data_IF_006596043982
#
_entry.id   IF_006596043982
#
_cell.length_a   1.000
_cell.length_b   1.000
_cell.length_c   1.000
_cell.angle_alpha   90.00
_cell.angle_beta   90.00
_cell.angle_gamma   90.00
#
_symmetry.space_group_name_H-M   'P 1'
#
loop_
_entity.id
_entity.type
_entity.pdbx_description
1 polymer ?
#
# COMPACT_ATOMS: atom_id res chain seq x y z
N UNK A 1 2.17 30.39 -58.00
CA UNK A 1 2.06 28.75 -56.94
C UNK A 1 1.09 28.40 -57.70
N UNK A 2 1.47 26.79 -58.00
CA UNK A 2 0.85 26.20 -58.44
C UNK A 2 -0.70 25.84 -57.48
N UNK A 3 -2.07 25.26 -57.83
CA UNK A 3 -2.90 24.93 -56.67
C UNK A 3 -2.42 23.63 -56.09
N UNK A 4 -1.54 22.61 -56.92
CA UNK A 4 -1.03 21.55 -56.40
C UNK A 4 -0.08 21.86 -55.00
N UNK A 5 0.81 22.62 -55.36
CA UNK A 5 1.98 23.35 -54.46
C UNK A 5 1.05 23.22 -53.38
N UNK A 6 -0.06 24.26 -53.15
CA UNK A 6 -0.73 24.67 -51.71
C UNK A 6 -1.30 23.48 -51.51
N UNK A 7 -1.71 22.32 -51.80
CA UNK A 7 -2.39 21.38 -51.37
C UNK A 7 -1.52 20.15 -50.64
N UNK A 8 0.21 19.78 -51.37
CA UNK A 8 1.62 19.39 -50.83
C UNK A 8 2.05 19.78 -49.77
N UNK A 9 2.30 21.29 -49.71
CA UNK A 9 1.97 22.20 -48.27
C UNK A 9 1.42 22.07 -47.87
N UNK A 10 -0.22 21.91 -47.37
CA UNK A 10 -1.19 21.46 -46.10
C UNK A 10 -1.41 20.16 -46.13
N UNK A 11 -1.20 19.28 -47.02
CA UNK A 11 -0.76 17.49 -46.76
C UNK A 11 0.14 17.08 -46.04
N UNK A 12 1.84 18.06 -46.06
CA UNK A 12 2.86 17.64 -45.06
C UNK A 12 2.79 18.30 -43.79
N UNK A 13 1.80 19.44 -43.60
CA UNK A 13 1.76 20.45 -42.38
C UNK A 13 0.84 19.76 -41.58
N UNK A 14 -0.44 19.14 -42.41
CA UNK A 14 -1.33 17.89 -41.82
C UNK A 14 -0.51 16.66 -41.53
N UNK A 15 0.26 16.25 -41.79
CA UNK A 15 0.77 15.53 -41.48
C UNK A 15 2.15 15.32 -40.39
N UNK A 16 2.99 16.02 -40.38
CA UNK A 16 3.32 16.68 -39.07
C UNK A 16 3.12 17.09 -37.92
N UNK A 17 1.43 17.91 -37.81
CA UNK A 17 0.61 17.53 -37.03
C UNK A 17 0.22 16.72 -36.56
N UNK A 18 0.09 15.62 -37.03
CA UNK A 18 -0.60 14.08 -36.34
C UNK A 18 0.19 13.47 -35.76
N UNK A 19 1.48 13.46 -36.64
CA UNK A 19 3.03 12.71 -36.14
C UNK A 19 3.24 13.39 -34.43
N UNK A 20 3.16 15.02 -34.85
CA UNK A 20 3.18 15.84 -33.27
C UNK A 20 2.63 15.57 -32.14
N UNK A 21 0.79 15.26 -32.32
CA UNK A 21 0.12 14.97 -31.28
C UNK A 21 0.52 13.15 -31.16
N UNK A 22 0.91 11.77 -31.99
CA UNK A 22 0.80 10.66 -31.63
C UNK A 22 2.37 11.04 -30.72
N UNK A 23 3.42 11.59 -30.75
CA UNK A 23 4.70 11.71 -29.97
C UNK A 23 4.18 12.43 -28.39
N UNK A 24 3.56 13.13 -28.99
CA UNK A 24 3.07 13.87 -27.22
C UNK A 24 2.36 13.00 -26.56
N UNK A 25 1.39 12.16 -26.90
CA UNK A 25 0.37 10.92 -26.59
C UNK A 25 1.06 10.27 -25.73
N UNK A 26 2.34 9.69 -26.91
CA UNK A 26 3.25 8.39 -25.82
C UNK A 26 3.96 8.35 -25.29
N UNK A 27 4.99 10.12 -25.26
CA UNK A 27 5.20 11.01 -23.98
C UNK A 27 4.64 10.83 -22.84
N UNK A 28 3.14 11.48 -23.28
CA UNK A 28 2.39 11.68 -22.06
C UNK A 28 1.98 10.06 -21.47
N UNK A 29 1.84 9.33 -21.93
CA UNK A 29 1.13 7.78 -21.58
C UNK A 29 2.29 7.19 -20.80
N UNK A 30 3.34 7.10 -21.04
CA UNK A 30 4.55 7.04 -20.91
C UNK A 30 4.81 7.57 -19.14
N UNK A 31 4.82 8.63 -19.21
CA UNK A 31 5.00 9.62 -18.01
C UNK A 31 3.83 9.26 -17.00
N UNK A 32 2.99 8.93 -17.35
CA UNK A 32 1.44 8.66 -16.43
C UNK A 32 1.85 7.04 -15.71
N UNK A 33 2.36 6.39 -16.65
CA UNK A 33 2.82 4.80 -16.51
C UNK A 33 3.98 4.68 -16.20
N UNK A 34 4.91 5.69 -16.21
CA UNK A 34 6.32 5.72 -15.45
C UNK A 34 6.34 6.12 -13.94
N UNK A 35 4.88 6.86 -13.38
CA UNK A 35 4.68 7.21 -11.95
C UNK A 35 3.77 6.23 -11.46
N UNK A 36 3.25 4.95 -12.69
CA UNK A 36 2.78 3.70 -11.71
C UNK A 36 3.95 2.87 -11.36
N UNK A 37 4.88 2.90 -12.09
CA UNK A 37 6.44 1.74 -11.97
C UNK A 37 7.61 2.32 -11.37
N UNK A 38 7.23 2.45 -10.04
CA UNK A 38 8.33 2.93 -8.88
C UNK A 38 8.51 0.98 -8.42
N UNK A 39 9.31 0.65 -9.05
CA UNK A 39 10.30 -0.33 -8.06
C UNK A 39 11.18 0.39 -6.88
N UNK A 40 10.35 -0.01 -5.91
CA UNK A 40 11.49 1.05 -4.52
C UNK A 40 12.49 0.03 -4.45
N UNK A 41 13.19 0.91 -5.80
CA UNK A 41 15.00 0.47 -5.46
C UNK A 41 15.58 1.79 -4.76
N UNK A 42 15.53 1.28 -3.49
CA UNK A 42 16.38 2.30 -2.65
C UNK A 42 17.89 2.95 -3.39
N UNK A 43 18.60 3.50 -3.62
CA UNK A 43 19.88 4.46 -3.61
C UNK A 43 20.48 5.04 -2.35
N UNK A 44 20.84 4.64 -1.27
CA UNK A 44 21.26 4.64 -0.17
C UNK A 44 21.89 3.88 0.31
N UNK A 45 22.70 3.35 -0.14
CA UNK A 45 24.14 1.72 0.29
C UNK A 45 24.50 1.97 2.01
N UNK A 46 23.21 1.36 2.78
CA UNK A 46 23.22 0.45 4.11
C UNK A 46 22.71 -0.33 4.29
N UNK A 47 22.80 -1.83 3.62
CA UNK A 47 22.40 -3.28 4.66
C UNK A 47 21.07 -2.77 4.62
N UNK A 48 19.96 -3.19 4.02
CA UNK A 48 18.71 -3.63 3.94
C UNK A 48 17.94 -4.18 2.82
N UNK A 49 18.39 -4.94 2.24
CA UNK A 49 17.89 -6.48 1.75
C UNK A 49 16.93 -7.80 2.42
N UNK A 50 16.83 -7.51 3.66
CA UNK A 50 16.38 -8.41 4.15
C UNK A 50 15.15 -8.47 5.10
N UNK A 51 13.91 -7.04 4.63
CA UNK A 51 13.19 -7.15 5.34
C UNK A 51 11.84 -8.02 4.81
N UNK A 52 11.34 -7.79 3.25
CA UNK A 52 10.55 -8.36 2.83
C UNK A 52 10.45 -10.38 2.81
N UNK A 53 11.34 -10.71 2.61
CA UNK A 53 11.83 -11.97 2.72
C UNK A 53 11.62 -12.32 4.16
N UNK A 54 12.04 -11.29 5.53
CA UNK A 54 11.90 -11.80 6.25
C UNK A 54 10.69 -11.81 6.99
N UNK A 55 9.63 -10.88 6.70
CA UNK A 55 7.70 -10.93 6.99
C UNK A 55 7.20 -11.97 6.14
N UNK A 56 7.58 -12.38 5.15
CA UNK A 56 6.70 -13.66 4.51
C UNK A 56 7.44 -14.73 5.38
N UNK A 57 8.88 -15.19 5.13
CA UNK A 57 8.74 -16.40 5.98
C UNK A 57 8.63 -16.24 7.33
N UNK A 58 8.65 -15.16 8.23
CA UNK A 58 7.87 -15.04 9.65
C UNK A 58 6.51 -15.57 9.66
N UNK A 59 5.72 -15.04 8.55
CA UNK A 59 4.36 -15.17 8.96
C UNK A 59 4.46 -16.57 8.42
N UNK A 60 4.69 -17.27 6.97
CA UNK A 60 5.18 -18.83 7.34
C UNK A 60 5.62 -19.65 8.22
N UNK A 61 6.24 -19.20 8.66
CA UNK A 61 6.72 -20.06 10.38
C UNK A 61 5.82 -19.33 11.46
N UNK A 62 4.89 -18.82 11.58
CA UNK A 62 3.89 -18.28 12.50
C UNK A 62 2.30 -18.89 12.58
N UNK A 63 2.47 -19.25 10.73
CA UNK A 63 1.01 -19.81 10.23
C UNK A 63 1.70 -21.23 10.61
N UNK A 64 2.71 -22.28 10.92
CA UNK A 64 3.13 -23.52 10.81
C UNK A 64 3.54 -23.77 12.36
N UNK A 65 3.43 -23.05 13.54
CA UNK A 65 3.18 -23.44 14.88
C UNK A 65 2.33 -22.86 15.67
N UNK A 66 0.59 -22.78 15.22
CA UNK A 66 -0.40 -22.41 16.00
C UNK A 66 -0.71 -23.84 16.62
N UNK A 67 -0.73 -24.14 17.80
CA UNK A 67 -0.85 -25.24 18.37
C UNK A 67 -2.51 -25.84 17.76
N UNK A 68 -2.56 -26.95 17.27
CA UNK A 68 -3.89 -27.27 16.71
C UNK A 68 -4.77 -27.40 18.36
N UNK A 69 -5.72 -26.48 18.36
CA UNK A 69 -6.53 -26.86 19.53
C UNK A 69 -7.44 -27.98 19.66
N UNK A 70 -6.40 -28.73 20.29
CA UNK A 70 -7.11 -29.98 20.21
C UNK A 70 -8.42 -29.88 21.31
N UNK A 71 -9.40 -30.20 19.87
CA UNK A 71 -11.07 -30.70 20.56
C UNK A 71 -10.75 -31.42 21.63
N UNK A 72 -11.10 -30.99 22.52
CA UNK A 72 -11.61 -32.00 23.63
C UNK A 72 -13.20 -32.49 23.95
N UNK A 73 -13.27 -33.05 22.60
CA UNK A 73 -15.02 -33.30 22.75
C UNK A 73 -15.26 -34.51 21.29
N UNK A 74 -15.33 -35.48 21.74
CA UNK A 74 -15.68 -36.85 21.36
C UNK A 74 -17.07 -36.68 20.45
N UNK A 75 -17.13 -36.86 19.12
CA UNK A 75 -18.46 -37.50 19.04
C UNK A 75 -18.05 -38.53 17.52
N UNK A 76 -17.99 -39.87 17.68
CA UNK A 76 -17.78 -40.88 16.32
C UNK A 76 -18.46 -40.07 15.26
N UNK A 77 -17.72 -40.40 13.78
CA UNK A 77 -18.21 -40.56 12.15
C UNK A 77 -17.50 -39.54 11.57
N UNK A 78 -16.40 -39.21 11.01
CA UNK A 78 -15.82 -38.71 10.51
C UNK A 78 -14.73 -39.24 8.89
N UNK A 79 -15.53 -39.45 7.95
CA UNK A 79 -15.23 -40.04 6.56
C UNK A 79 -13.59 -39.32 6.37
N UNK A 80 -12.32 -40.14 5.64
CA UNK A 80 -11.05 -39.72 5.91
C UNK A 80 -11.37 -39.09 4.72
N UNK A 81 -11.10 -37.92 4.65
CA UNK A 81 -10.83 -36.68 3.27
C UNK A 81 -9.27 -36.45 3.44
N UNK A 82 -8.66 -37.54 2.54
CA UNK A 82 -7.23 -36.50 2.49
C UNK A 82 -7.11 -35.11 2.27
N UNK A 83 -6.06 -34.30 3.20
CA UNK A 83 -6.04 -32.92 2.99
C UNK A 83 -4.69 -32.92 1.77
N UNK A 84 -5.39 -32.65 0.76
CA UNK A 84 -4.63 -32.13 -0.66
C UNK A 84 -4.32 -30.80 -0.15
N UNK A 85 -2.65 -30.71 0.23
CA UNK A 85 -2.25 -29.65 0.57
C UNK A 85 -2.00 -28.75 -1.45
N UNK A 86 -3.03 -28.09 -1.01
CA UNK A 86 -3.45 -27.21 -2.34
C UNK A 86 -3.72 -25.82 -1.53
N UNK A 87 -2.74 -25.25 -1.03
CA UNK A 87 -2.89 -23.65 -1.13
C UNK A 87 -2.25 -23.32 -2.46
N UNK A 88 -3.29 -23.06 -3.22
CA UNK A 88 -2.81 -22.67 -4.54
C UNK A 88 -3.40 -21.28 -4.23
N UNK A 89 -2.36 -20.24 -4.42
CA UNK A 89 -2.43 -18.78 -4.54
C UNK A 89 -3.86 -18.24 -5.37
N UNK A 90 -4.93 -18.12 -5.08
CA UNK A 90 -6.03 -18.06 -5.85
C UNK A 90 -5.54 -16.39 -6.14
N UNK A 91 -5.11 -16.27 -7.12
CA UNK A 91 -5.05 -14.75 -7.45
C UNK A 91 -6.67 -14.44 -7.76
N UNK A 92 -7.49 -14.15 -6.60
CA UNK A 92 -8.51 -13.43 -6.96
C UNK A 92 -8.03 -11.75 -6.35
N UNK A 93 -8.42 -11.12 -7.72
CA UNK A 93 -8.64 -9.56 -7.89
C UNK A 93 -10.16 -9.43 -7.71
N UNK A 94 -10.46 -9.26 -6.27
CA UNK A 94 -11.63 -9.32 -5.15
C UNK A 94 -11.15 -8.88 -4.30
N UNK A 95 -11.31 -7.60 -4.13
CA UNK A 95 -10.57 -6.97 -2.99
C UNK A 95 -11.96 -7.31 -1.27
N UNK A 96 -11.44 -8.47 -1.02
CA UNK A 96 -11.87 -8.73 0.45
C UNK A 96 -10.68 -7.97 1.16
N UNK A 97 -10.66 -7.21 1.69
CA UNK A 97 -9.52 -6.39 2.51
C UNK A 97 -9.57 -7.21 3.92
N UNK A 98 -8.62 -8.25 4.42
CA UNK A 98 -8.55 -8.50 5.61
C UNK A 98 -8.41 -7.28 6.57
N UNK A 99 -9.32 -6.82 7.41
CA UNK A 99 -9.05 -5.72 8.35
C UNK A 99 -8.05 -6.40 9.11
N UNK A 100 -7.81 -7.69 9.64
CA UNK A 100 -6.91 -8.11 10.98
C UNK A 100 -5.76 -7.90 10.31
N UNK A 101 -4.55 -8.11 11.63
CA UNK A 101 -3.55 -8.14 11.88
C UNK A 101 -2.76 -8.37 10.18
N UNK A 102 -3.38 -9.78 9.97
CA UNK A 102 -2.74 -10.42 8.88
C UNK A 102 -2.83 -9.60 7.59
N UNK A 103 -3.61 -8.82 7.12
CA UNK A 103 -4.07 -8.27 6.16
C UNK A 103 -3.29 -7.11 6.22
N UNK A 104 -2.74 -6.05 7.18
CA UNK A 104 -2.34 -5.23 7.31
C UNK A 104 -1.01 -5.45 7.33
N UNK A 105 -0.04 -6.28 7.68
CA UNK A 105 0.99 -6.51 6.96
C UNK A 105 1.31 -7.42 5.90
N UNK A 106 0.83 -7.85 5.02
CA UNK A 106 0.96 -7.85 3.92
C UNK A 106 0.30 -6.74 3.01
N UNK A 107 -0.39 -5.73 3.36
CA UNK A 107 -0.18 -4.45 2.75
C UNK A 107 0.80 -3.11 3.36
N UNK A 108 2.02 -3.86 3.88
CA UNK A 108 2.92 -3.11 4.40
C UNK A 108 2.42 -2.05 5.33
N UNK A 109 1.34 -2.09 6.23
CA UNK A 109 1.56 -1.57 7.28
C UNK A 109 1.80 -1.49 8.73
N UNK A 110 3.13 -2.07 8.36
CA UNK A 110 3.95 -2.29 9.52
C UNK A 110 5.73 -1.82 9.55
N UNK A 111 6.39 -1.64 10.33
CA UNK A 111 7.37 -0.50 10.54
C UNK A 111 8.34 -1.47 11.35
N UNK A 112 9.58 -0.86 11.79
CA UNK A 112 10.69 -0.99 12.55
C UNK A 112 9.50 -0.57 13.98
N UNK A 113 9.31 0.91 14.02
CA UNK A 113 8.98 1.77 15.45
C UNK A 113 7.46 0.63 15.34
N UNK A 114 7.08 0.10 14.44
CA UNK A 114 5.12 -0.21 14.59
C UNK A 114 4.86 -1.39 14.16
N UNK A 115 5.98 -1.90 14.84
CA UNK A 115 6.00 -3.83 14.35
C UNK A 115 4.40 -4.57 14.78
N UNK A 116 3.20 -5.04 14.10
CA UNK A 116 2.22 -5.75 14.06
C UNK A 116 2.66 -7.46 14.33
N UNK A 117 3.70 -8.03 14.23
CA UNK A 117 3.85 -9.29 13.92
C UNK A 117 3.48 -9.90 15.43
N UNK A 118 3.67 -8.96 16.15
CA UNK A 118 3.79 -9.25 17.73
C UNK A 118 2.43 -9.48 18.48
N UNK A 119 1.19 -8.38 17.68
CA UNK A 119 0.22 -9.01 18.39
C UNK A 119 -0.11 -9.63 17.30
N UNK A 120 0.08 -10.27 16.29
CA UNK A 120 -0.37 -11.43 15.81
C UNK A 120 0.16 -13.07 16.59
N UNK A 121 1.24 -12.64 16.84
CA UNK A 121 2.12 -13.92 17.47
C UNK A 121 1.31 -14.06 18.71
N UNK A 122 0.40 -13.28 19.63
CA UNK A 122 -0.08 -12.92 20.61
C UNK A 122 -1.18 -13.07 20.99
N UNK A 123 -1.96 -14.05 19.68
CA UNK A 123 -3.09 -14.08 19.30
C UNK A 123 -4.12 -12.85 19.59
N UNK A 124 -3.51 -11.85 19.70
CA UNK A 124 -4.46 -10.86 19.79
C UNK A 124 -5.88 -10.90 19.20
N UNK A 125 -7.07 -10.17 19.82
CA UNK A 125 -8.52 -10.22 18.97
C UNK A 125 -8.67 -9.10 18.60
N UNK A 126 -7.91 -7.59 18.77
CA UNK A 126 -8.51 -6.28 18.07
C UNK A 126 -8.06 -6.75 16.47
N UNK A 127 -8.88 -5.92 16.25
CA UNK A 127 -9.07 -5.35 14.62
C UNK A 127 -8.29 -4.49 14.41
N UNK A 128 -6.28 -4.91 14.17
CA UNK A 128 -5.38 -4.46 13.51
C UNK A 128 -5.21 -2.77 13.35
N UNK A 129 -5.34 -2.43 12.64
CA UNK A 129 -5.13 -1.06 12.30
C UNK A 129 -6.16 -0.05 12.00
N UNK A 130 -6.95 0.13 12.92
CA UNK A 130 -8.58 0.92 12.56
C UNK A 130 -8.39 1.76 11.35
N UNK A 131 -7.57 2.61 11.19
CA UNK A 131 -6.89 3.57 10.07
C UNK A 131 -6.39 3.23 9.11
N UNK A 132 -6.15 2.04 8.72
CA UNK A 132 -5.63 1.24 7.28
C UNK A 132 -5.98 2.02 6.04
N UNK A 133 -6.80 2.23 6.19
CA UNK A 133 -7.42 2.23 4.69
C UNK A 133 -7.18 3.86 4.26
N UNK A 134 -7.53 4.87 5.26
CA UNK A 134 -6.86 6.68 5.15
C UNK A 134 -5.31 6.75 4.87
N UNK A 135 -4.50 5.27 5.63
CA UNK A 135 -2.72 5.31 5.45
C UNK A 135 -2.43 5.38 4.20
N UNK A 136 -3.20 3.89 3.68
CA UNK A 136 -2.85 3.43 2.60
C UNK A 136 -3.35 4.86 1.19
N UNK A 137 -4.47 5.32 1.32
CA UNK A 137 -4.63 6.54 0.53
C UNK A 137 -3.34 7.49 0.01
N UNK A 138 -2.78 8.02 1.44
CA UNK A 138 -1.90 8.58 1.55
C UNK A 138 -0.40 8.21 0.88
N UNK A 139 -0.06 6.53 1.09
CA UNK A 139 1.27 6.07 0.87
C UNK A 139 0.79 5.55 -0.42
N UNK A 140 -0.35 5.68 -1.46
CA UNK A 140 -0.75 5.74 -3.11
C UNK A 140 -0.69 7.30 -3.27
N UNK A 141 -1.22 8.21 -3.09
CA UNK A 141 -1.48 9.33 -3.42
C UNK A 141 0.00 10.17 -3.13
N UNK A 142 1.24 9.94 -2.47
CA UNK A 142 1.82 10.89 -1.88
C UNK A 142 3.13 10.19 -2.24
N UNK A 143 3.07 8.80 -2.73
CA UNK A 143 4.25 7.92 -2.59
C UNK A 143 5.28 7.65 -1.34
N UNK A 144 4.60 7.55 -0.08
CA UNK A 144 5.71 8.00 1.18
C UNK A 144 5.85 6.27 2.09
N UNK A 145 6.59 6.03 2.69
CA UNK A 145 6.48 5.08 3.75
C UNK A 145 5.64 4.96 4.61
N UNK A 146 5.24 4.04 5.22
CA UNK A 146 4.23 3.87 6.29
C UNK A 146 4.09 4.89 7.37
N UNK A 147 4.99 4.89 7.59
CA UNK A 147 4.97 6.01 8.86
C UNK A 147 4.53 7.45 8.64
N UNK A 148 5.70 7.49 7.48
CA UNK A 148 5.34 9.25 6.94
C UNK A 148 4.05 9.78 6.72
N UNK A 149 3.15 8.25 6.09
CA UNK A 149 1.90 8.67 6.09
C UNK A 149 1.49 8.55 7.06
N UNK A 150 1.80 7.86 8.28
CA UNK A 150 0.88 7.66 9.44
C UNK A 150 1.15 9.43 9.98
N UNK A 151 2.29 10.10 9.76
CA UNK A 151 2.46 11.35 10.49
C UNK A 151 1.95 11.81 9.73
N UNK A 152 1.64 12.52 8.29
CA UNK A 152 0.77 12.84 7.95
C UNK A 152 -0.70 13.01 8.17
N UNK A 153 -1.40 11.68 7.99
CA UNK A 153 -2.31 11.49 8.94
C UNK A 153 -3.11 12.56 9.52
N UNK A 154 -1.83 12.17 11.03
CA UNK A 154 -2.11 12.45 12.24
C UNK A 154 -1.99 14.28 12.25
N UNK A 155 -0.95 14.83 11.62
CA UNK A 155 -0.96 15.63 11.14
C UNK A 155 -2.17 16.90 10.28
N UNK A 156 -2.80 15.72 9.72
CA UNK A 156 -4.31 16.17 8.44
C UNK A 156 -5.22 16.54 10.02
N UNK A 157 -5.26 15.34 11.04
CA UNK A 157 -6.45 14.86 12.23
C UNK A 157 -6.08 16.34 13.61
N UNK A 158 -5.03 16.42 13.02
CA UNK A 158 -4.60 17.92 14.21
C UNK A 158 -4.96 19.34 13.31
N UNK A 159 -5.02 19.52 11.88
CA UNK A 159 -5.23 20.67 11.23
C UNK A 159 -6.92 20.61 11.29
N UNK A 160 -7.58 19.74 11.19
CA UNK A 160 -8.60 19.66 11.29
C UNK A 160 -9.35 19.93 12.75
N UNK A 161 -8.71 19.73 13.85
CA UNK A 161 -9.09 19.90 14.82
C UNK A 161 -8.70 20.91 15.75
N UNK A 162 -8.03 22.35 14.84
CA UNK A 162 -7.75 23.51 15.54
C UNK A 162 -6.50 23.27 16.14
N UNK A 163 -5.51 22.38 16.01
CA UNK A 163 -4.41 21.76 17.09
C UNK A 163 -3.14 22.28 15.59
N UNK A 164 -2.55 22.95 15.94
CA UNK A 164 -0.79 23.23 15.39
C UNK A 164 -0.50 21.17 15.00
N UNK A 165 -0.12 21.62 13.61
CA UNK A 165 0.10 19.72 13.15
C UNK A 165 2.03 20.25 13.60
N UNK A 166 2.39 21.42 13.82
CA UNK A 166 3.77 20.83 13.85
C UNK A 166 4.42 21.08 15.25
N UNK A 167 3.71 21.87 16.31
CA UNK A 167 4.04 21.82 17.79
C UNK A 167 3.07 21.01 18.41
N UNK A 168 1.83 20.34 18.56
CA UNK A 168 1.01 19.48 18.67
C UNK A 168 -0.04 21.35 19.98
N UNK A 169 0.42 22.02 19.58
CA UNK A 169 -0.43 23.15 20.50
C UNK A 169 -1.92 23.27 20.06
N UNK A 170 -2.76 23.67 20.96
CA UNK A 170 -4.15 24.36 20.50
C UNK A 170 -3.87 25.80 19.73
N UNK A 171 -4.63 26.02 18.50
CA UNK A 171 -5.04 26.90 18.14
C UNK A 171 -5.66 27.87 18.09
N UNK A 172 -6.73 27.63 19.40
CA UNK A 172 -7.17 28.64 20.18
C UNK A 172 -6.57 29.52 21.20
N UNK A 173 -7.10 30.76 20.40
CA UNK A 173 -6.54 32.04 21.22
C UNK A 173 -6.62 32.84 22.98
N UNK A 174 -7.83 31.19 23.30
CA UNK A 174 -8.50 31.33 25.04
C UNK A 174 -7.66 30.31 25.13
N UNK A 175 -6.71 29.32 24.67
CA UNK A 175 -6.37 27.84 25.21
C UNK A 175 -5.12 28.56 26.40
N UNK A 176 -5.51 27.81 27.39
CA UNK A 176 -4.22 27.67 28.78
C UNK A 176 -3.68 26.65 28.37
N UNK A 177 -2.40 26.87 28.23
CA UNK A 177 -1.30 25.77 28.34
C UNK A 177 -0.43 25.67 29.47
N UNK A 178 -0.05 24.65 30.30
CA UNK A 178 0.49 24.48 31.73
C UNK A 178 1.67 23.43 31.29
N UNK A 179 3.24 24.48 30.98
CA UNK A 179 4.28 23.93 30.57
C UNK A 179 5.01 23.68 31.81
#
# INVERSE_FOLDING_TARGET
MSTLDSLYLYYIVSALAVLCIFILLKAFYSSINSRRAQPYTQLGNVASQNQNTSVFNRIYAMLNHLPTTRSLFGNSNQHFIPVSNEYSPAINSGTHHDSGFIGNIVDGLSSENFNLVTNLAAGDSRNGLENAEEIKKIMESRCVSFDTARLIRQQCVFARNNIDPSTGLPLDPKAVVFG
#
